data_IF_230141269612
#
_entry.id   IF_230141269612
#
_cell.length_a   1.000
_cell.length_b   1.000
_cell.length_c   1.000
_cell.angle_alpha   90.00
_cell.angle_beta   90.00
_cell.angle_gamma   90.00
#
_symmetry.space_group_name_H-M   'P 1'
#
loop_
_entity.id
_entity.type
_entity.pdbx_description
1 polymer ?
#
# COMPACT_ATOMS: atom_id res chain seq x y z
N UNK A 1 -14.06 -38.85 2.16
CA UNK A 1 -14.08 -38.49 4.12
C UNK A 1 -12.31 -38.08 3.86
N UNK A 2 -12.39 -36.92 4.33
CA UNK A 2 -10.83 -36.27 4.15
C UNK A 2 -10.54 -36.44 5.48
N UNK A 3 -8.89 -36.44 5.19
CA UNK A 3 -8.30 -36.82 6.24
C UNK A 3 -7.84 -35.73 6.85
N UNK A 4 -8.13 -35.54 8.33
CA UNK A 4 -7.33 -34.05 9.26
C UNK A 4 -6.77 -34.27 10.31
N UNK A 5 -5.89 -33.30 10.82
CA UNK A 5 -5.25 -33.81 11.81
C UNK A 5 -6.26 -32.53 12.50
N UNK A 6 -6.69 -32.53 14.16
CA UNK A 6 -7.29 -31.51 14.86
C UNK A 6 -6.44 -31.15 16.01
N UNK A 7 -6.29 -30.24 16.27
CA UNK A 7 -5.90 -29.61 17.99
C UNK A 7 -6.99 -29.31 18.62
N UNK A 8 -7.06 -29.63 19.76
CA UNK A 8 -8.04 -28.78 20.68
C UNK A 8 -8.09 -27.64 20.98
N UNK A 9 -8.23 -26.64 21.95
CA UNK A 9 -8.05 -25.70 22.76
C UNK A 9 -7.83 -26.27 23.55
N UNK A 10 -6.94 -25.57 25.32
CA UNK A 10 -7.38 -26.14 26.68
C UNK A 10 -8.64 -25.56 26.95
N UNK A 11 -8.87 -24.45 26.64
CA UNK A 11 -10.25 -24.13 27.06
C UNK A 11 -10.98 -23.18 25.88
N UNK A 12 -12.21 -23.07 26.09
CA UNK A 12 -12.97 -22.25 25.01
C UNK A 12 -13.80 -23.03 23.79
N UNK A 13 -13.62 -24.31 24.24
CA UNK A 13 -14.75 -25.14 22.86
C UNK A 13 -14.17 -25.33 21.35
N UNK A 14 -12.80 -23.97 21.12
CA UNK A 14 -12.25 -23.71 19.52
C UNK A 14 -11.41 -25.22 19.21
N UNK A 15 -10.88 -24.98 17.86
CA UNK A 15 -9.54 -25.93 17.61
C UNK A 15 -9.60 -25.79 16.63
N UNK A 16 -7.86 -26.03 16.09
CA UNK A 16 -7.43 -25.96 14.74
C UNK A 16 -7.43 -27.11 14.08
N UNK A 17 -7.61 -26.92 12.86
CA UNK A 17 -7.04 -27.92 11.99
C UNK A 17 -6.36 -28.13 10.70
N UNK A 18 -5.88 -28.82 10.98
CA UNK A 18 -5.30 -29.05 9.31
C UNK A 18 -5.68 -30.32 8.31
N UNK A 19 -6.32 -29.60 7.58
CA UNK A 19 -6.92 -30.54 6.70
C UNK A 19 -6.44 -30.87 5.01
N UNK A 20 -6.52 -32.15 4.55
CA UNK A 20 -5.71 -32.50 3.20
C UNK A 20 -7.07 -31.75 2.42
N UNK A 21 -6.76 -31.65 1.12
CA UNK A 21 -7.70 -31.09 0.09
C UNK A 21 -8.73 -32.32 -0.23
N UNK A 22 -9.99 -32.00 -0.78
CA UNK A 22 -10.85 -32.56 -0.87
C UNK A 22 -10.48 -33.77 -2.09
N UNK A 23 -9.81 -33.11 -3.26
CA UNK A 23 -8.91 -34.33 -4.26
C UNK A 23 -7.36 -33.85 -4.13
N UNK A 24 -6.57 -34.41 -4.40
CA UNK A 24 -5.22 -34.20 -5.09
C UNK A 24 -4.63 -35.00 -5.84
N UNK A 25 -3.94 -35.32 -6.58
CA UNK A 25 -2.98 -36.40 -7.80
C UNK A 25 -1.62 -35.84 -7.11
N UNK A 26 -1.11 -35.50 -6.64
CA UNK A 26 -0.08 -34.68 -5.82
C UNK A 26 0.45 -35.13 -4.64
N UNK A 27 0.92 -35.76 -3.93
CA UNK A 27 1.84 -35.80 -3.21
C UNK A 27 2.47 -34.34 -2.22
N UNK A 28 2.01 -33.66 -1.38
CA UNK A 28 2.39 -32.61 -0.99
C UNK A 28 3.03 -32.72 0.81
N UNK A 29 4.35 -31.93 0.80
CA UNK A 29 4.91 -32.22 2.02
C UNK A 29 5.00 -31.13 2.82
N UNK A 30 4.05 -30.73 3.98
CA UNK A 30 4.21 -29.01 4.52
C UNK A 30 5.56 -29.92 5.65
N UNK A 31 6.60 -29.20 5.59
CA UNK A 31 8.00 -29.06 6.39
C UNK A 31 7.50 -27.95 7.49
N UNK A 32 7.26 -27.96 8.00
CA UNK A 32 7.68 -27.33 9.52
C UNK A 32 9.45 -26.74 9.52
N UNK A 33 9.63 -25.26 9.96
CA UNK A 33 11.00 -25.05 10.01
C UNK A 33 11.10 -25.44 11.41
N UNK A 34 12.67 -25.51 11.88
CA UNK A 34 13.14 -25.97 13.04
C UNK A 34 13.33 -24.29 13.62
N UNK A 35 12.17 -24.02 14.03
CA UNK A 35 12.38 -22.33 14.86
C UNK A 35 11.04 -22.35 15.93
N UNK A 36 11.21 -21.63 17.15
CA UNK A 36 10.23 -21.13 17.91
C UNK A 36 9.28 -19.89 17.34
N UNK A 37 8.07 -19.92 17.68
CA UNK A 37 7.19 -19.46 17.28
C UNK A 37 6.88 -19.39 15.78
N UNK A 38 6.82 -20.72 14.95
CA UNK A 38 6.28 -19.95 13.64
C UNK A 38 4.96 -20.37 14.27
N UNK A 39 4.57 -19.25 12.97
CA UNK A 39 3.32 -18.93 12.83
C UNK A 39 2.85 -18.80 11.20
N UNK A 40 2.26 -20.05 10.96
CA UNK A 40 1.65 -19.74 9.10
C UNK A 40 0.47 -18.84 9.52
N UNK A 41 0.72 -17.81 8.67
CA UNK A 41 0.12 -16.66 8.51
C UNK A 41 0.16 -16.26 7.20
N UNK A 42 -1.51 -16.01 6.52
CA UNK A 42 -1.32 -15.32 5.00
C UNK A 42 -1.14 -13.77 5.57
N UNK A 43 0.00 -13.24 5.69
CA UNK A 43 0.64 -12.05 5.66
C UNK A 43 -0.24 -10.61 4.91
N UNK A 44 -0.66 -10.12 5.35
CA UNK A 44 -1.39 -8.92 4.30
C UNK A 44 0.04 -8.15 3.38
N UNK A 45 -0.40 -8.02 2.02
CA UNK A 45 0.92 -7.38 1.32
C UNK A 45 -0.06 -7.29 0.15
N UNK A 46 0.67 -6.19 -0.18
CA UNK A 46 0.18 -5.42 -1.66
C UNK A 46 1.10 -4.42 -2.39
N UNK A 47 0.80 -4.42 -3.37
CA UNK A 47 1.47 -3.73 -4.65
C UNK A 47 0.47 -3.13 -4.94
N UNK A 48 0.76 -1.91 -5.41
CA UNK A 48 -0.70 -1.02 -6.09
C UNK A 48 0.35 0.19 -6.69
N UNK A 49 -0.13 0.56 -8.13
CA UNK A 49 0.27 1.66 -8.53
C UNK A 49 -0.75 2.38 -9.50
N UNK A 50 -0.05 3.66 -9.61
CA UNK A 50 -1.00 4.53 -10.84
C UNK A 50 -0.64 4.62 -11.54
N UNK A 51 -1.78 3.95 -12.69
CA UNK A 51 -1.40 3.97 -14.60
C UNK A 51 -1.56 5.17 -15.04
N UNK A 52 -2.69 5.84 -14.61
CA UNK A 52 -3.32 7.03 -15.34
C UNK A 52 -3.01 8.50 -15.19
N UNK A 53 -2.18 9.26 -15.38
CA UNK A 53 -2.00 10.72 -14.90
C UNK A 53 -3.17 11.19 -14.48
N UNK A 54 -3.07 11.76 -13.23
CA UNK A 54 -4.38 13.02 -12.49
C UNK A 54 -3.87 14.48 -12.35
N UNK A 55 -4.72 14.85 -12.64
CA UNK A 55 -4.21 16.59 -12.28
C UNK A 55 -4.87 16.77 -10.93
N UNK A 56 -4.17 17.33 -9.84
CA UNK A 56 -4.71 17.55 -8.51
C UNK A 56 -4.27 19.10 -8.24
N UNK A 57 -5.18 19.81 -6.99
CA UNK A 57 -4.75 21.64 -7.26
C UNK A 57 -3.50 21.83 -6.12
N UNK A 58 -2.38 21.55 -6.49
CA UNK A 58 -1.06 22.36 -5.93
C UNK A 58 -1.01 20.76 -4.49
N UNK A 59 -1.86 21.48 -3.35
CA UNK A 59 -1.77 20.82 -2.19
C UNK A 59 -1.77 19.36 -2.12
N UNK A 60 -1.16 18.95 -1.17
CA UNK A 60 -0.81 17.27 -0.87
C UNK A 60 -1.88 16.72 -1.19
N UNK A 61 -2.57 15.55 -1.88
CA UNK A 61 -3.64 14.79 -1.92
C UNK A 61 -3.25 13.51 -2.11
N UNK A 62 -4.96 12.39 -1.62
CA UNK A 62 -4.03 11.10 -1.33
C UNK A 62 -3.82 10.62 -3.01
N UNK A 63 -2.69 10.12 -3.36
CA UNK A 63 -2.31 9.12 -4.74
C UNK A 63 -3.52 8.10 -5.10
N UNK A 64 -4.48 8.57 -6.10
CA UNK A 64 -5.50 7.41 -6.45
C UNK A 64 -4.94 6.45 -7.21
N UNK A 65 -4.22 5.61 -6.80
CA UNK A 65 -3.90 3.95 -7.10
C UNK A 65 -4.61 3.25 -6.95
N UNK A 66 -4.97 3.56 -8.79
CA UNK A 66 -5.93 2.58 -9.42
C UNK A 66 -5.90 1.18 -9.99
N UNK A 67 -4.36 0.62 -9.68
CA UNK A 67 -4.12 -0.48 -10.40
C UNK A 67 -3.55 -1.51 -9.15
N UNK A 68 -3.86 -2.38 -8.64
CA UNK A 68 -3.52 -3.37 -7.89
C UNK A 68 -2.65 -4.83 -8.63
N UNK A 69 -1.12 -4.72 -8.22
CA UNK A 69 0.00 -5.93 -8.92
C UNK A 69 -0.51 -7.07 -8.29
N UNK A 70 -0.97 -7.06 -6.88
CA UNK A 70 -1.17 -8.03 -6.04
C UNK A 70 -1.92 -7.33 -5.00
N UNK A 71 -2.37 -8.14 -4.25
CA UNK A 71 -3.08 -7.70 -2.70
C UNK A 71 -3.94 -9.18 -2.15
N UNK A 72 -3.02 -9.53 -1.15
CA UNK A 72 -2.97 -10.71 -0.48
C UNK A 72 -4.28 -10.39 0.88
N UNK A 73 -5.15 -11.20 0.46
CA UNK A 73 -5.98 -10.80 1.96
C UNK A 73 -6.72 -9.71 1.93
N UNK A 74 -7.21 -9.31 0.54
CA UNK A 74 -8.09 -8.17 -0.03
C UNK A 74 -8.13 -6.73 1.02
N UNK A 75 -6.65 -6.37 1.51
CA UNK A 75 -6.50 -5.66 2.34
C UNK A 75 -6.61 -3.90 1.82
N UNK A 76 -6.78 -3.72 0.31
CA UNK A 76 -6.36 -2.67 -0.68
C UNK A 76 -7.50 -2.08 -1.00
N UNK A 77 -8.02 -0.82 -1.01
CA UNK A 77 -9.52 -0.19 -1.41
C UNK A 77 -8.49 0.39 -2.47
N UNK A 78 -8.85 -0.08 -3.95
CA UNK A 78 -8.47 0.51 -5.25
C UNK A 78 -9.56 1.58 -5.77
N UNK A 79 -10.87 2.00 -5.16
CA UNK A 79 -11.65 2.93 -5.61
C UNK A 79 -11.80 3.94 -5.01
N UNK A 80 -12.52 4.96 -6.09
CA UNK A 80 -12.50 6.33 -5.49
C UNK A 80 -13.20 6.78 -4.54
N UNK A 81 -13.53 5.53 -3.59
CA UNK A 81 -14.74 6.14 -2.57
C UNK A 81 -14.38 5.42 -1.55
N UNK A 82 -14.74 5.69 -0.16
CA UNK A 82 -14.57 4.49 1.06
C UNK A 82 -15.02 3.42 0.96
N UNK A 83 -14.52 2.37 1.23
CA UNK A 83 -14.99 0.66 0.74
C UNK A 83 -15.32 0.21 1.89
N UNK A 84 -15.25 -1.35 2.23
CA UNK A 84 -15.90 -1.83 3.16
C UNK A 84 -14.61 -2.93 3.46
N UNK A 85 -13.39 -3.06 3.83
CA UNK A 85 -12.17 -3.89 4.03
C UNK A 85 -12.36 -4.59 4.97
N UNK A 86 -12.74 -6.03 5.17
CA UNK A 86 -12.54 -7.31 6.30
C UNK A 86 -13.77 -6.51 7.36
N UNK A 87 -14.78 -5.69 6.86
CA UNK A 87 -15.26 -5.11 7.97
C UNK A 87 -15.26 -4.06 8.53
N UNK A 88 -14.25 -3.09 7.60
CA UNK A 88 -13.98 -2.05 8.19
C UNK A 88 -14.42 -1.01 7.27
N UNK A 89 -14.68 0.38 7.29
CA UNK A 89 -14.81 1.46 6.91
C UNK A 89 -13.20 1.68 6.45
N UNK A 90 -12.81 2.31 5.20
CA UNK A 90 -11.25 2.66 4.83
C UNK A 90 -12.05 4.02 3.97
N UNK A 91 -11.06 4.61 3.28
CA UNK A 91 -11.27 5.88 2.80
C UNK A 91 -10.97 5.68 1.65
N UNK A 92 -11.08 6.28 0.35
CA UNK A 92 -10.12 5.50 -0.81
C UNK A 92 -8.81 5.43 -1.06
N UNK A 93 -7.80 4.76 -1.82
CA UNK A 93 -6.91 4.03 -2.33
C UNK A 93 -6.00 4.11 -0.42
N UNK A 94 -6.92 3.20 0.24
CA UNK A 94 -5.98 2.91 1.82
C UNK A 94 -5.42 1.77 1.88
N UNK A 95 -4.77 1.49 2.78
CA UNK A 95 -4.39 -0.59 2.44
C UNK A 95 -4.65 0.17 4.63
N UNK A 96 -5.67 -1.17 4.33
CA UNK A 96 -6.07 -1.98 5.66
C UNK A 96 -5.35 -3.56 5.69
N UNK A 97 -4.13 -3.71 6.46
CA UNK A 97 -4.08 -4.87 6.76
C UNK A 97 -5.19 -5.58 8.38
N UNK A 98 -5.76 -6.83 8.01
CA UNK A 98 -6.47 -7.18 8.66
C UNK A 98 -5.68 -8.74 9.81
N UNK A 99 -4.36 -8.13 9.64
CA UNK A 99 -3.66 -8.73 10.68
C UNK A 99 -2.32 -7.67 11.76
N UNK A 100 -2.25 -7.69 12.93
CA UNK A 100 -1.05 -6.92 13.83
C UNK A 100 0.12 -7.27 13.49
N UNK A 101 1.11 -6.58 13.08
CA UNK A 101 2.22 -7.07 13.06
C UNK A 101 3.12 -5.33 12.47
N UNK A 102 3.99 -5.77 12.32
CA UNK A 102 4.63 -4.67 11.45
C UNK A 102 5.19 -4.38 10.05
N UNK A 103 4.81 -3.57 9.51
CA UNK A 103 4.74 -3.85 8.09
C UNK A 103 6.25 -3.12 7.17
N UNK A 104 6.58 -3.72 6.44
CA UNK A 104 7.61 -2.93 5.69
C UNK A 104 7.12 -1.86 4.64
N UNK A 105 7.41 -0.60 4.04
CA UNK A 105 6.64 0.39 3.52
C UNK A 105 7.37 0.83 2.59
N UNK A 106 7.29 1.18 1.60
CA UNK A 106 8.07 0.85 0.56
C UNK A 106 6.99 2.51 -0.72
N UNK A 107 7.16 3.60 -0.73
CA UNK A 107 6.73 4.65 -1.49
C UNK A 107 7.11 5.38 -2.34
N UNK A 108 6.68 5.82 -3.60
CA UNK A 108 6.95 6.34 -4.41
C UNK A 108 6.49 7.14 -4.86
N UNK A 109 6.64 8.48 -4.45
CA UNK A 109 5.52 9.51 -5.65
C UNK A 109 6.13 10.10 -6.05
N UNK A 110 5.83 10.74 -7.59
CA UNK A 110 6.23 10.84 -8.35
C UNK A 110 4.88 12.51 -8.92
N UNK A 111 5.11 13.60 -9.24
CA UNK A 111 4.32 14.60 -9.59
C UNK A 111 5.09 15.27 -10.90
N UNK A 112 4.17 16.12 -11.56
CA UNK A 112 4.49 17.22 -12.59
C UNK A 112 4.21 18.12 -12.71
N UNK A 113 4.22 19.14 -13.79
CA UNK A 113 3.26 19.91 -13.99
C UNK A 113 3.07 20.24 -15.68
N UNK A 114 2.10 20.53 -16.18
CA UNK A 114 1.65 20.84 -17.27
C UNK A 114 2.96 21.85 -18.22
N UNK A 115 3.32 22.57 -17.41
CA UNK A 115 4.35 23.62 -17.71
C UNK A 115 5.93 23.25 -17.25
N UNK A 116 6.85 23.09 -18.17
CA UNK A 116 7.83 23.07 -17.61
C UNK A 116 8.76 23.85 -16.48
N UNK A 117 9.74 24.00 -16.25
CA UNK A 117 9.91 25.03 -15.13
C UNK A 117 9.13 25.74 -14.36
N UNK A 118 8.12 25.36 -13.29
CA UNK A 118 7.18 25.71 -12.85
C UNK A 118 7.08 25.16 -11.26
N UNK A 119 7.78 24.22 -11.00
CA UNK A 119 7.85 23.15 -9.63
C UNK A 119 8.44 24.09 -8.79
N UNK A 120 7.53 24.51 -7.75
CA UNK A 120 8.29 25.20 -6.78
C UNK A 120 8.60 24.71 -5.52
N UNK A 121 7.80 23.43 -4.66
CA UNK A 121 7.57 23.05 -4.31
C UNK A 121 7.39 21.28 -4.52
N UNK A 122 7.86 19.98 -4.06
CA UNK A 122 7.24 18.61 -3.83
C UNK A 122 7.03 18.21 -2.43
N UNK A 123 5.84 17.21 -2.14
CA UNK A 123 5.71 16.57 -0.92
C UNK A 123 5.40 15.31 -1.09
N UNK A 124 6.16 14.21 -0.62
CA UNK A 124 5.76 13.08 -0.22
C UNK A 124 5.28 12.10 0.99
N UNK A 125 3.94 12.04 1.62
CA UNK A 125 3.91 11.65 2.80
C UNK A 125 3.31 9.86 2.64
N UNK A 126 3.51 9.75 3.72
CA UNK A 126 2.92 8.28 4.30
C UNK A 126 2.26 8.25 5.67
N UNK A 127 0.87 8.14 5.55
CA UNK A 127 -0.25 8.55 6.49
C UNK A 127 -0.79 7.23 7.10
N UNK A 128 -0.65 7.26 8.25
CA UNK A 128 -1.25 6.53 9.48
C UNK A 128 -2.56 7.26 9.68
N UNK A 129 -3.74 6.48 9.51
CA UNK A 129 -5.20 6.79 9.69
C UNK A 129 -4.78 8.32 9.46
N UNK A 130 -4.97 9.57 10.60
CA UNK A 130 -4.72 11.09 10.16
C UNK A 130 -3.93 11.53 10.44
N UNK A 131 -2.87 11.12 10.31
CA UNK A 131 -1.28 11.43 11.02
C UNK A 131 -0.33 10.93 9.68
N UNK A 132 0.31 12.18 9.24
CA UNK A 132 1.80 11.87 8.81
C UNK A 132 2.74 11.16 9.68
N UNK A 133 3.38 10.31 8.84
CA UNK A 133 4.35 9.29 9.89
C UNK A 133 5.61 9.10 9.29
N UNK A 134 5.91 9.29 7.90
CA UNK A 134 6.88 9.93 7.23
C UNK A 134 6.64 10.58 5.76
N UNK A 135 7.67 11.39 5.96
CA UNK A 135 7.66 12.33 4.76
C UNK A 135 8.46 12.90 3.76
N UNK A 136 8.76 12.89 2.66
CA UNK A 136 9.43 13.81 1.95
C UNK A 136 9.29 14.59 1.44
N UNK A 137 10.52 15.98 1.46
CA UNK A 137 9.62 17.62 0.78
C UNK A 137 11.03 17.86 0.14
N UNK A 138 11.19 18.30 -0.85
CA UNK A 138 12.04 18.76 -1.74
C UNK A 138 11.62 20.46 -2.31
N UNK A 139 12.34 21.23 -2.14
CA UNK A 139 12.29 22.63 -3.00
C UNK A 139 12.97 22.73 -3.76
N UNK A 140 12.58 22.38 -5.61
CA UNK A 140 13.69 22.49 -6.46
C UNK A 140 14.31 23.74 -6.79
N UNK A 141 15.64 24.16 -6.21
CA UNK A 141 16.52 25.12 -6.01
C UNK A 141 16.15 25.90 -7.59
N UNK A 142 16.54 24.82 -8.74
CA UNK A 142 16.21 25.74 -9.74
C UNK A 142 14.96 25.27 -10.68
N UNK A 143 13.80 25.76 -10.58
CA UNK A 143 12.43 26.16 -10.79
C UNK A 143 12.51 25.84 -12.82
N UNK A 144 13.26 26.78 -13.27
CA UNK A 144 13.12 26.74 -14.25
C UNK A 144 13.92 25.57 -15.94
N UNK A 145 13.71 24.11 -14.57
CA UNK A 145 14.37 22.95 -15.73
C UNK A 145 13.15 22.01 -15.42
N UNK A 146 13.11 21.93 -13.91
CA UNK A 146 12.21 20.82 -13.83
C UNK A 146 11.26 20.99 -13.92
N UNK A 147 10.10 19.89 -14.61
CA UNK A 147 8.81 19.68 -15.08
C UNK A 147 8.27 18.08 -14.23
N UNK A 148 8.61 17.29 -13.49
CA UNK A 148 8.80 16.28 -12.96
C UNK A 148 9.88 16.21 -11.64
N UNK A 149 9.39 15.85 -10.48
CA UNK A 149 9.79 15.64 -9.29
C UNK A 149 9.37 14.00 -8.60
N UNK A 150 10.37 13.73 -8.19
CA UNK A 150 9.92 12.39 -7.85
C UNK A 150 10.59 12.01 -6.08
N UNK A 151 10.02 11.44 -5.09
CA UNK A 151 10.42 11.13 -3.75
C UNK A 151 10.24 10.11 -3.50
N UNK A 152 10.70 9.38 -2.63
CA UNK A 152 10.52 7.84 -1.80
C UNK A 152 10.17 8.35 -0.18
N UNK A 153 9.52 7.53 0.28
CA UNK A 153 9.15 7.16 1.50
C UNK A 153 9.63 5.71 2.39
N UNK A 154 10.35 5.52 2.79
CA UNK A 154 10.81 3.89 3.35
C UNK A 154 10.74 4.02 4.32
N UNK A 155 9.85 2.84 5.19
CA UNK A 155 9.80 2.47 6.29
C UNK A 155 9.44 1.61 7.00
N UNK A 156 9.20 1.40 8.29
CA UNK A 156 8.51 0.04 9.10
C UNK A 156 7.73 0.87 9.69
N UNK A 157 6.34 0.34 9.95
CA UNK A 157 5.26 1.05 10.42
C UNK A 157 4.03 -0.48 11.61
N UNK A 158 4.06 -0.24 12.93
CA UNK A 158 3.11 -0.94 13.23
C UNK A 158 1.85 -1.00 13.16
N UNK A 159 1.47 -1.79 12.71
CA UNK A 159 -0.44 -1.77 12.69
C UNK A 159 -1.29 -2.72 13.79
N UNK A 160 -2.36 -2.19 14.03
CA UNK A 160 -3.08 -2.93 14.84
C UNK A 160 -4.21 -4.66 14.44
N UNK A 161 -3.99 -4.22 12.99
CA UNK A 161 -4.37 -5.35 12.26
C UNK A 161 -6.41 -5.15 12.92
N UNK A 162 -7.19 -3.71 12.65
CA UNK A 162 -8.36 -4.28 13.30
C UNK A 162 -8.71 -2.68 12.61
N UNK A 163 -7.92 -1.67 13.07
CA UNK A 163 -8.48 0.29 12.26
C UNK A 163 -7.58 0.68 12.16
N UNK A 164 -6.36 0.14 11.99
CA UNK A 164 -5.24 1.16 11.12
C UNK A 164 -4.99 0.95 9.96
N UNK A 165 -4.97 2.28 8.86
CA UNK A 165 -5.06 1.97 7.93
C UNK A 165 -3.77 3.36 7.19
N UNK A 166 -3.49 3.03 5.76
CA UNK A 166 -2.56 3.85 5.27
C UNK A 166 -2.49 4.48 4.40
N UNK A 167 -2.47 5.66 3.98
CA UNK A 167 -2.73 5.89 2.72
C UNK A 167 -1.40 6.52 2.16
N UNK A 168 -1.50 7.57 0.87
CA UNK A 168 -0.37 7.70 0.71
C UNK A 168 -0.71 9.61 0.14
N UNK A 169 -0.30 10.37 0.66
CA UNK A 169 -0.29 11.13 -0.17
C UNK A 169 1.31 12.21 -0.83
N UNK A 170 0.72 13.13 -1.55
CA UNK A 170 1.95 14.08 -2.88
C UNK A 170 0.79 15.27 -2.75
N UNK A 171 1.87 15.99 -2.82
CA UNK A 171 1.33 17.44 -3.68
C UNK A 171 3.19 18.08 -4.46
N UNK A 172 2.57 18.77 -4.97
CA UNK A 172 3.29 19.46 -5.69
C UNK A 172 3.13 20.86 -6.08
N UNK A 173 3.66 21.83 -5.80
CA UNK A 173 3.51 23.25 -5.74
C UNK A 173 3.77 23.88 -7.10
N UNK A 174 2.91 24.64 -7.78
CA UNK A 174 3.82 25.18 -9.14
C UNK A 174 3.20 26.40 -9.67
N UNK A 175 3.88 27.09 -10.16
CA UNK A 175 4.23 28.81 -10.34
C UNK A 175 3.20 28.98 -11.42
N UNK A 176 2.86 28.57 -12.11
CA UNK A 176 1.91 28.31 -13.45
C UNK A 176 2.00 26.54 -14.46
N UNK A 177 0.67 26.51 -14.77
CA UNK A 177 0.12 25.16 -15.28
C UNK A 177 -0.71 24.66 -14.28
N UNK A 178 -0.52 23.35 -14.13
CA UNK A 178 -1.36 22.16 -14.13
C UNK A 178 -1.26 21.11 -13.17
N UNK A 179 -0.79 21.36 -11.49
CA UNK A 179 0.54 20.26 -11.10
C UNK A 179 -0.33 18.57 -11.16
N UNK A 180 0.46 17.57 -11.52
CA UNK A 180 -0.33 16.48 -11.93
C UNK A 180 0.55 15.19 -10.88
N UNK A 181 -0.43 14.43 -10.29
CA UNK A 181 0.15 12.60 -10.42
C UNK A 181 0.20 11.98 -11.42
N UNK A 182 1.54 11.94 -11.60
CA UNK A 182 2.28 11.04 -12.51
C UNK A 182 2.07 9.56 -12.80
N UNK A 183 1.48 8.91 -13.38
CA UNK A 183 0.94 7.62 -13.87
C UNK A 183 1.83 6.40 -14.50
N UNK A 184 2.01 5.71 -13.84
CA UNK A 184 3.38 4.64 -14.51
C UNK A 184 3.48 4.60 -16.13
N UNK A 185 2.39 4.98 -17.13
CA UNK A 185 2.48 5.36 -18.58
C UNK A 185 3.15 6.24 -18.87
N UNK A 186 3.11 7.40 -18.04
CA UNK A 186 4.01 8.57 -18.61
C UNK A 186 5.21 8.98 -18.32
N UNK A 187 5.87 8.00 -17.19
CA UNK A 187 6.98 7.98 -16.92
C UNK A 187 8.01 7.35 -18.16
N UNK A 188 10.00 7.60 -18.18
CA UNK A 188 9.96 7.46 -19.20
C UNK A 188 10.60 5.90 -18.44
N UNK A 189 10.87 4.87 -18.96
CA UNK A 189 10.91 3.85 -18.28
C UNK A 189 12.72 4.05 -18.76
N UNK A 190 13.25 3.65 -17.59
CA UNK A 190 14.85 3.61 -17.42
C UNK A 190 14.71 1.62 -17.98
N UNK A 191 15.62 1.45 -19.12
CA UNK A 191 15.80 0.45 -19.22
C UNK A 191 17.14 -0.39 -18.62
#
# INVERSE_FOLDING_TARGET
MTAKIKLNTASGGGSFSIQAPSSSSNNRVITLPDINNFVLSNSPAVSALLTTTTDHSGTPSTIPFDTKTFDTGGCFNATTSAATLNGISVPAHAFLPNVAGTYAVSVIGTSGSTVAGTISDFHVALRKNSTDIGAFDQDPVDSAKENIVSGTVNMLVEMNGTSDFLIVKVGCTTSSGTARHLGSGTLPRCL
#
